data_IF_477899088763
#
_entry.id   IF_477899088763
#
_cell.length_a   1.000
_cell.length_b   1.000
_cell.length_c   1.000
_cell.angle_alpha   90.00
_cell.angle_beta   90.00
_cell.angle_gamma   90.00
#
_symmetry.space_group_name_H-M   'P 1'
#
loop_
_entity.id
_entity.type
_entity.pdbx_description
1 polymer ?
#
# COMPACT_ATOMS: atom_id res chain seq x y z
N UNK A 1 -15.23 -4.23 -9.55
CA UNK A 1 -14.36 -5.86 -10.75
C UNK A 1 -13.46 -5.95 -9.70
N UNK A 2 -13.91 -7.10 -9.99
CA UNK A 2 -12.55 -8.25 -8.87
C UNK A 2 -11.36 -7.85 -8.91
N UNK A 3 -10.88 -7.27 -9.90
CA UNK A 3 -9.58 -6.61 -9.82
C UNK A 3 -9.27 -5.48 -8.69
N UNK A 4 -10.02 -4.32 -8.70
CA UNK A 4 -9.97 -3.39 -7.75
C UNK A 4 -10.27 -4.36 -6.38
N UNK A 5 -11.60 -4.84 -6.44
CA UNK A 5 -11.58 -5.48 -4.89
C UNK A 5 -10.52 -6.21 -4.47
N UNK A 6 -9.83 -6.95 -5.21
CA UNK A 6 -8.28 -7.53 -4.52
C UNK A 6 -7.50 -6.53 -4.06
N UNK A 7 -7.27 -5.58 -4.88
CA UNK A 7 -6.47 -4.24 -4.62
C UNK A 7 -6.71 -3.83 -3.25
N UNK A 8 -7.85 -3.27 -2.98
CA UNK A 8 -8.54 -3.11 -1.98
C UNK A 8 -8.65 -3.64 -0.60
N UNK A 9 -8.51 -5.05 -0.76
CA UNK A 9 -8.78 -6.22 0.09
C UNK A 9 -7.27 -6.49 1.02
N UNK A 10 -6.47 -5.39 0.41
CA UNK A 10 -5.43 -5.24 0.78
C UNK A 10 -5.06 -4.36 2.62
N UNK A 11 -6.12 -3.20 1.90
CA UNK A 11 -6.23 -2.65 3.03
C UNK A 11 -7.20 -2.93 4.14
N UNK A 12 -8.25 -4.01 3.53
CA UNK A 12 -9.15 -4.36 4.39
C UNK A 12 -8.58 -5.09 5.67
N UNK A 13 -7.70 -6.31 4.49
CA UNK A 13 -6.49 -7.23 5.46
C UNK A 13 -6.01 -6.28 6.61
N UNK A 14 -5.18 -5.00 6.48
CA UNK A 14 -4.22 -4.21 7.24
C UNK A 14 -5.29 -3.81 8.24
N UNK A 15 -6.44 -3.55 7.97
CA UNK A 15 -7.20 -3.17 9.49
C UNK A 15 -7.32 -3.86 10.21
N UNK A 16 -7.73 -5.17 9.92
CA UNK A 16 -7.74 -6.52 10.93
C UNK A 16 -6.46 -6.93 11.43
N UNK A 17 -5.49 -6.64 10.66
CA UNK A 17 -3.99 -6.98 11.39
C UNK A 17 -3.74 -6.27 12.03
N UNK A 18 -4.26 -4.81 12.33
CA UNK A 18 -3.78 -3.50 13.05
C UNK A 18 -4.70 -3.50 13.82
N UNK A 19 -5.53 -3.97 14.60
CA UNK A 19 -6.63 -4.03 15.58
C UNK A 19 -6.05 -4.42 16.87
N UNK A 20 -4.81 -5.48 16.70
CA UNK A 20 -4.14 -5.92 17.86
C UNK A 20 -2.82 -5.33 17.60
N UNK A 21 -2.32 -4.08 17.14
CA UNK A 21 -1.29 -3.78 17.08
C UNK A 21 -0.91 -2.62 17.20
N UNK A 22 -1.32 -1.72 18.59
CA UNK A 22 -0.83 -0.64 18.92
C UNK A 22 0.67 0.17 18.65
N UNK A 23 1.77 -1.01 18.17
CA UNK A 23 3.57 -0.71 17.82
C UNK A 23 3.37 0.05 16.03
N UNK A 24 2.33 -0.39 15.61
CA UNK A 24 2.36 0.35 13.68
C UNK A 24 3.38 -1.20 13.43
N UNK A 25 4.24 -0.60 12.21
CA UNK A 25 5.48 -1.49 11.19
C UNK A 25 6.53 -1.87 12.20
N UNK A 26 6.72 -2.74 12.68
CA UNK A 26 7.63 -3.59 12.82
C UNK A 26 9.50 -3.03 12.25
N UNK A 27 9.19 -2.65 10.70
CA UNK A 27 10.57 -2.77 10.68
C UNK A 27 10.49 -0.70 10.61
N UNK A 28 9.60 0.03 10.84
CA UNK A 28 9.37 1.30 10.81
C UNK A 28 10.09 1.46 11.91
N UNK A 29 9.70 0.74 13.03
CA UNK A 29 10.66 0.83 14.44
C UNK A 29 12.47 0.53 15.00
N UNK A 30 12.34 -0.67 14.22
CA UNK A 30 13.30 -1.06 13.65
C UNK A 30 14.35 -0.14 12.88
N UNK A 31 13.92 0.13 12.02
CA UNK A 31 14.72 1.67 11.17
C UNK A 31 15.04 2.68 12.16
N UNK A 32 14.33 3.17 12.83
CA UNK A 32 14.35 4.59 14.10
C UNK A 32 15.64 4.40 14.81
N UNK A 33 16.02 2.91 15.26
CA UNK A 33 16.74 2.25 15.83
C UNK A 33 18.50 1.92 15.19
N UNK A 34 18.21 1.98 13.90
CA UNK A 34 19.13 1.17 12.78
C UNK A 34 19.52 2.31 11.85
N UNK A 35 19.31 3.58 11.69
CA UNK A 35 18.63 4.74 10.48
C UNK A 35 20.05 4.99 10.57
N UNK A 36 20.69 5.14 9.25
CA UNK A 36 22.46 6.11 9.33
C UNK A 36 23.53 5.10 9.90
N UNK A 37 23.48 3.81 9.84
CA UNK A 37 24.53 2.48 10.36
C UNK A 37 24.65 1.61 9.03
N UNK A 38 25.33 1.07 9.77
CA UNK A 38 25.99 -0.07 8.58
C UNK A 38 25.43 -1.45 8.95
N UNK A 39 24.21 -1.46 9.63
CA UNK A 39 23.86 -2.79 10.16
C UNK A 39 22.65 -3.23 8.56
N UNK A 40 23.03 -4.96 9.03
CA UNK A 40 22.18 -5.89 7.78
C UNK A 40 20.70 -5.60 7.96
N UNK A 41 20.41 -4.89 9.42
CA UNK A 41 18.53 -5.12 9.27
C UNK A 41 18.24 -4.18 8.31
N UNK A 42 19.15 -2.96 7.41
CA UNK A 42 18.54 -2.25 6.77
C UNK A 42 18.74 -2.69 5.46
N UNK A 43 18.87 -4.10 4.89
CA UNK A 43 18.55 -4.64 3.73
C UNK A 43 17.10 -5.47 3.82
N UNK A 44 17.11 -5.69 5.34
CA UNK A 44 16.11 -6.50 5.37
C UNK A 44 14.17 -5.41 5.19
N UNK A 45 14.64 -4.13 6.19
CA UNK A 45 13.95 -3.40 6.32
C UNK A 45 13.48 -2.83 4.41
N UNK A 46 14.60 -2.65 4.11
CA UNK A 46 14.10 -1.89 2.80
C UNK A 46 13.41 -3.39 1.47
N UNK A 47 13.82 -4.51 1.58
CA UNK A 47 13.08 -5.99 1.24
C UNK A 47 11.67 -5.52 1.57
N UNK A 48 10.96 -5.61 2.98
CA UNK A 48 9.46 -5.43 3.29
C UNK A 48 8.84 -4.23 2.48
N UNK A 49 9.58 -3.04 2.63
CA UNK A 49 9.19 -1.60 1.97
C UNK A 49 8.90 -2.28 0.29
N UNK A 50 9.80 -2.82 -0.64
CA UNK A 50 9.95 -3.67 -1.24
C UNK A 50 8.66 -4.30 -1.89
N UNK A 51 8.98 -5.03 -1.28
CA UNK A 51 7.90 -6.39 -0.93
C UNK A 51 6.30 -6.37 -0.86
N UNK A 52 6.02 -4.83 -0.23
CA UNK A 52 4.57 -3.79 -0.21
C UNK A 52 4.22 -3.54 -1.44
N UNK A 53 5.13 -2.51 -1.97
CA UNK A 53 4.89 -1.95 -3.20
C UNK A 53 4.71 -3.76 -3.76
N UNK A 54 5.77 -4.04 -4.44
CA UNK A 54 5.60 -5.04 -5.37
C UNK A 54 4.20 -5.91 -5.59
N UNK A 55 3.55 -5.95 -4.21
CA UNK A 55 2.44 -6.67 -3.72
C UNK A 55 0.97 -5.77 -4.69
N UNK A 56 1.36 -4.60 -4.80
CA UNK A 56 0.51 -3.71 -5.11
C UNK A 56 0.54 -3.36 -6.72
N UNK A 57 1.77 -3.37 -6.99
CA UNK A 57 1.62 -3.70 -8.44
C UNK A 57 1.72 -4.72 -9.09
N UNK A 58 1.70 -6.04 -8.71
CA UNK A 58 1.45 -7.04 -9.09
C UNK A 58 -0.20 -7.40 -9.30
N UNK A 59 -1.03 -6.61 -8.27
CA UNK A 59 -2.57 -7.02 -7.86
C UNK A 59 -3.18 -6.06 -9.48
N UNK A 60 -2.33 -4.33 -9.44
CA UNK A 60 -2.54 -3.54 -10.62
C UNK A 60 -2.42 -4.30 -11.98
N UNK A 61 -1.43 -5.30 -11.79
CA UNK A 61 -0.82 -5.87 -13.20
C UNK A 61 -2.17 -6.88 -13.50
N UNK A 62 -2.41 -7.55 -12.66
CA UNK A 62 -3.78 -8.51 -12.34
C UNK A 62 -4.84 -8.27 -12.79
N UNK A 63 -4.95 -6.59 -12.39
CA UNK A 63 -6.49 -6.08 -12.86
C UNK A 63 -5.93 -5.34 -14.36
N UNK A 64 -5.19 -4.96 -14.77
CA UNK A 64 -5.13 -4.75 -16.32
C UNK A 64 -4.67 -3.13 -16.07
N UNK A 65 -4.13 -3.14 -15.36
CA UNK A 65 -3.91 -1.25 -15.41
C UNK A 65 -2.45 -0.93 -16.06
N UNK A 66 -2.32 -0.39 -16.85
CA UNK A 66 -1.02 -0.37 -17.99
C UNK A 66 0.27 0.74 -17.31
N UNK A 67 0.13 0.83 -16.49
CA UNK A 67 1.09 1.71 -15.72
C UNK A 67 1.25 1.19 -13.70
N UNK A 68 0.87 -0.14 -13.92
CA UNK A 68 0.73 -1.12 -12.63
C UNK A 68 2.00 -0.53 -11.50
N UNK A 69 3.44 -0.31 -11.92
CA UNK A 69 4.44 0.04 -10.66
C UNK A 69 4.20 1.11 -10.38
N UNK A 70 3.62 2.24 -11.14
CA UNK A 70 3.45 3.75 -10.92
C UNK A 70 2.29 3.40 -9.63
N UNK A 71 1.23 2.74 -10.39
CA UNK A 71 -0.40 2.51 -9.53
C UNK A 71 0.29 2.13 -7.86
N UNK A 72 1.31 0.68 -8.33
CA UNK A 72 1.22 -0.04 -6.70
C UNK A 72 2.32 1.43 -6.29
N UNK A 73 3.24 2.14 -6.26
CA UNK A 73 4.12 2.84 -5.28
C UNK A 73 2.94 3.62 -5.09
N UNK A 74 2.08 4.33 -5.91
CA UNK A 74 0.78 5.21 -5.05
C UNK A 74 0.01 4.44 -3.76
N UNK A 75 -0.22 3.13 -4.05
CA UNK A 75 -1.31 2.41 -3.22
C UNK A 75 -0.32 2.29 -2.17
N UNK A 76 0.69 1.73 -2.39
CA UNK A 76 1.95 1.25 -0.85
C UNK A 76 2.34 2.57 -0.45
N UNK A 77 2.43 3.86 -0.70
CA UNK A 77 1.89 5.06 0.18
C UNK A 77 1.16 4.98 1.17
N UNK A 78 0.12 5.36 0.52
CA UNK A 78 -1.17 4.97 1.03
C UNK A 78 -1.18 4.10 2.46
N UNK A 79 -0.87 3.33 1.76
CA UNK A 79 -0.89 1.74 3.52
C UNK A 79 0.15 2.01 4.15
N UNK A 80 1.57 2.59 3.50
CA UNK A 80 2.35 2.80 4.59
C UNK A 80 2.25 4.14 5.63
N UNK A 81 1.36 5.00 5.16
CA UNK A 81 0.67 6.20 5.45
C UNK A 81 -0.23 6.00 6.70
N UNK A 82 -1.06 5.42 6.41
CA UNK A 82 -2.04 4.49 7.05
C UNK A 82 -1.99 3.82 7.99
N UNK A 83 -0.53 3.12 8.09
CA UNK A 83 -0.15 2.40 9.52
C UNK A 83 0.61 3.56 10.31
N UNK A 84 1.36 4.67 9.84
CA UNK A 84 1.72 5.70 10.82
C UNK A 84 1.05 6.43 10.98
N UNK A 85 -0.21 7.02 10.82
CA UNK A 85 -1.37 7.95 11.14
C UNK A 85 -2.47 7.20 12.09
N UNK A 86 -2.46 5.41 11.75
CA UNK A 86 -3.25 5.19 12.82
C UNK A 86 -2.91 4.50 14.47
N UNK A 87 -1.52 5.02 14.14
CA UNK A 87 -0.07 4.41 15.26
C UNK A 87 0.35 5.73 16.03
N UNK A 88 1.43 6.65 15.30
CA UNK A 88 1.81 7.78 16.05
C UNK A 88 1.21 8.45 15.67
N UNK A 89 0.28 8.91 14.99
CA UNK A 89 -0.88 9.92 14.83
C UNK A 89 -1.99 9.78 15.31
N UNK A 90 -2.18 8.84 15.82
CA UNK A 90 -3.49 8.51 16.60
C UNK A 90 -4.80 8.75 16.21
N UNK A 91 -5.16 8.28 14.41
CA UNK A 91 -5.89 8.52 13.59
C UNK A 91 -6.91 7.19 13.74
N UNK A 92 -7.59 7.07 14.58
CA UNK A 92 -8.69 5.89 14.25
C UNK A 92 -8.61 5.15 13.21
N UNK A 93 -9.38 6.17 11.86
CA UNK A 93 -10.02 6.20 10.72
C UNK A 93 -9.27 6.16 9.74
N UNK A 94 -7.68 6.11 10.08
CA UNK A 94 -6.61 6.21 8.86
C UNK A 94 -6.45 4.88 7.72
N UNK A 95 -6.57 3.87 8.08
CA UNK A 95 -6.66 3.13 7.23
C UNK A 95 -8.33 2.98 6.79
N UNK A 96 -9.00 3.21 7.07
CA UNK A 96 -10.77 3.56 6.20
C UNK A 96 -10.22 4.79 5.35
N UNK A 97 -9.18 5.45 5.30
CA UNK A 97 -9.41 6.86 4.80
C UNK A 97 -8.90 6.77 3.72
N UNK A 98 -7.14 6.12 4.04
CA UNK A 98 -6.27 5.51 3.03
C UNK A 98 -6.99 4.55 2.03
N UNK A 99 -8.13 3.54 1.87
CA UNK A 99 -8.73 2.31 1.59
C UNK A 99 -10.33 3.39 0.32
N UNK A 100 -10.22 4.48 1.29
CA UNK A 100 -11.29 5.66 0.28
C UNK A 100 -10.55 5.96 -0.39
N UNK A 101 -9.36 6.68 0.16
CA UNK A 101 -8.22 7.60 -1.46
C UNK A 101 -8.21 6.20 -2.48
N UNK A 102 -7.73 5.14 -2.21
CA UNK A 102 -7.06 3.93 -2.93
C UNK A 102 -8.59 3.43 -4.06
N UNK A 103 -9.72 3.62 -3.54
CA UNK A 103 -10.70 3.51 -4.11
C UNK A 103 -11.30 4.81 -5.13
N UNK A 104 -10.85 5.76 -5.02
CA UNK A 104 -11.13 7.22 -5.87
C UNK A 104 -9.77 7.08 -6.76
N UNK A 105 -8.81 6.57 -6.62
CA UNK A 105 -7.85 6.69 -7.43
C UNK A 105 -7.86 5.35 -8.65
N UNK A 106 -8.24 4.06 -8.39
CA UNK A 106 -8.69 3.32 -9.07
C UNK A 106 -10.10 3.45 -9.78
N UNK A 107 -11.28 4.01 -9.58
CA UNK A 107 -12.12 4.87 -10.39
C UNK A 107 -11.46 5.60 -11.08
N UNK A 108 -10.71 6.72 -10.67
CA UNK A 108 -10.30 7.87 -11.90
C UNK A 108 -9.50 7.41 -13.28
N UNK A 109 -8.68 5.78 -12.80
CA UNK A 109 -7.87 5.41 -13.66
C UNK A 109 -8.22 3.95 -14.59
N UNK A 110 -9.74 3.51 -13.89
CA UNK A 110 -10.18 2.77 -14.74
C UNK A 110 -10.69 3.28 -15.88
N UNK A 111 -11.41 4.73 -16.20
CA UNK A 111 -11.66 5.42 -17.67
C UNK A 111 -10.49 5.18 -18.66
N UNK A 112 -9.26 5.45 -17.73
CA UNK A 112 -7.86 5.23 -18.89
C UNK A 112 -7.73 3.75 -19.37
N UNK A 113 -8.00 3.11 -18.18
CA UNK A 113 -8.18 1.38 -18.39
C UNK A 113 -8.79 1.63 -19.82
N UNK A 114 -9.86 1.85 -19.49
CA UNK A 114 -10.98 1.03 -20.30
C UNK A 114 -10.67 1.54 -21.96
N UNK A 115 -10.22 3.13 -22.27
CA UNK A 115 -10.01 3.40 -23.27
C UNK A 115 -8.51 2.99 -23.35
N UNK A 116 -7.52 2.39 -23.03
CA UNK A 116 -6.76 1.60 -23.66
C UNK A 116 -6.85 0.26 -24.15
N UNK A 117 -7.89 -0.34 -23.68
CA UNK A 117 -8.28 -1.46 -24.31
C UNK A 117 -9.18 -1.68 -25.33
N UNK A 118 -9.80 -0.32 -25.82
CA UNK A 118 -10.74 -0.38 -26.47
C UNK A 118 -10.09 -0.20 -28.01
N UNK A 119 -8.60 0.93 -27.89
CA UNK A 119 -7.90 0.81 -28.94
C UNK A 119 -6.97 -0.14 -29.52
N UNK A 120 -6.78 -1.27 -28.75
CA UNK A 120 -5.96 -2.22 -30.01
C UNK A 120 -6.43 -3.04 -30.67
#
# INVERSE_FOLDING_TARGET
DIGDSRILGVYDALDLWMRGNDRGCAFVNAFAEFGGTDSPALAIIESEKSWTRSLFARLATEAGYPDADALGTRLSVLHEGAVVMGTAGGREDAISVARSVASELLAALAVARVGAAGGA
#
